data_IF_662376257714
#
_entry.id   IF_662376257714
#
_cell.length_a   1.000
_cell.length_b   1.000
_cell.length_c   1.000
_cell.angle_alpha   90.00
_cell.angle_beta   90.00
_cell.angle_gamma   90.00
#
_symmetry.space_group_name_H-M   'P 1'
#
loop_
_entity.id
_entity.type
_entity.pdbx_description
1 polymer ?
#
# COMPACT_ATOMS: atom_id res chain seq x y z
N UNK A 1 20.50 -34.69 38.97
CA UNK A 1 19.35 -34.61 39.26
C UNK A 1 18.90 -33.75 38.21
N UNK A 2 18.62 -34.35 37.23
CA UNK A 2 18.28 -33.61 35.73
C UNK A 2 16.76 -33.26 36.22
N UNK A 3 16.03 -32.20 36.43
CA UNK A 3 14.76 -31.85 36.06
C UNK A 3 14.59 -31.78 34.68
N UNK A 4 13.44 -32.31 34.40
CA UNK A 4 12.42 -32.69 33.22
C UNK A 4 11.44 -31.91 33.35
N UNK A 5 11.08 -30.77 32.39
CA UNK A 5 9.74 -30.78 31.61
C UNK A 5 9.37 -29.33 31.85
N UNK A 6 9.07 -28.41 31.27
CA UNK A 6 7.41 -27.67 31.35
C UNK A 6 7.53 -27.46 30.02
N UNK A 7 7.06 -28.09 28.95
CA UNK A 7 6.49 -28.18 28.02
C UNK A 7 5.38 -27.80 27.92
N UNK A 8 5.51 -25.94 27.42
CA UNK A 8 4.52 -25.14 27.55
C UNK A 8 3.59 -25.42 25.98
N UNK A 9 2.32 -25.30 26.76
CA UNK A 9 1.13 -25.23 25.77
C UNK A 9 1.26 -24.26 24.39
N UNK A 10 2.12 -25.12 23.00
CA UNK A 10 1.81 -23.68 21.79
C UNK A 10 0.15 -24.01 21.70
N UNK A 11 -0.46 -22.84 21.92
CA UNK A 11 -1.80 -22.99 20.98
C UNK A 11 -1.20 -22.78 19.46
N UNK A 12 -1.25 -24.12 18.83
CA UNK A 12 -1.92 -24.09 17.19
C UNK A 12 -2.89 -22.92 16.80
N UNK A 13 -2.15 -21.14 17.26
CA UNK A 13 -3.01 -20.64 16.13
C UNK A 13 -2.65 -20.77 14.66
N UNK A 14 -3.42 -21.16 13.58
CA UNK A 14 -3.76 -20.89 12.42
C UNK A 14 -2.92 -19.90 11.62
N UNK A 15 -1.98 -19.85 10.73
CA UNK A 15 -0.99 -19.20 9.89
C UNK A 15 -1.69 -18.11 9.26
N UNK A 16 -3.06 -18.32 9.23
CA UNK A 16 -3.86 -17.38 8.49
C UNK A 16 -4.34 -16.47 9.87
N UNK A 17 -4.78 -16.43 10.83
CA UNK A 17 -4.82 -15.89 12.31
C UNK A 17 -3.95 -14.67 12.44
N UNK A 18 -2.61 -14.92 12.55
CA UNK A 18 -1.37 -14.80 12.76
C UNK A 18 -1.08 -13.29 11.97
N UNK A 19 -1.84 -13.40 10.34
CA UNK A 19 -1.60 -12.21 9.77
C UNK A 19 -2.53 -11.92 9.26
N UNK A 20 -3.36 -11.08 10.34
CA UNK A 20 -4.86 -10.44 9.85
C UNK A 20 -4.68 -9.47 11.09
N UNK A 21 -5.01 -8.43 10.75
CA UNK A 21 -5.76 -7.59 11.57
C UNK A 21 -7.00 -6.58 11.72
N UNK A 22 -7.38 -6.51 12.96
CA UNK A 22 -8.75 -5.75 13.11
C UNK A 22 -8.40 -4.26 12.74
N UNK A 23 -8.86 -3.46 11.91
CA UNK A 23 -8.62 -2.14 12.01
C UNK A 23 -9.08 -1.15 13.08
N UNK A 24 -8.83 -0.05 14.26
CA UNK A 24 -9.14 0.33 14.59
C UNK A 24 -10.36 1.50 14.23
N UNK A 25 -11.13 1.97 15.02
CA UNK A 25 -11.87 3.46 14.36
C UNK A 25 -11.28 4.58 14.04
N UNK A 26 -9.71 4.76 14.97
CA UNK A 26 -9.02 5.99 13.95
C UNK A 26 -8.01 5.52 12.98
N UNK A 27 -8.01 4.13 12.64
CA UNK A 27 -7.23 3.63 11.72
C UNK A 27 -8.12 3.75 10.49
N UNK A 28 -9.27 3.14 10.46
CA UNK A 28 -10.60 3.25 9.24
C UNK A 28 -10.78 4.97 9.18
N UNK A 29 -10.85 5.72 10.17
CA UNK A 29 -11.13 6.71 9.71
C UNK A 29 -10.21 7.73 8.99
N UNK A 30 -9.04 7.55 8.77
CA UNK A 30 -7.65 8.07 8.46
C UNK A 30 -7.94 6.76 6.75
N UNK A 31 -7.75 5.83 7.36
CA UNK A 31 -7.59 4.39 6.08
C UNK A 31 -9.02 5.54 5.05
N UNK A 32 -10.22 5.73 5.69
CA UNK A 32 -11.39 5.43 4.93
C UNK A 32 -11.80 7.14 4.28
N UNK A 33 -10.45 8.17 4.90
CA UNK A 33 -10.96 9.52 4.41
C UNK A 33 -10.86 9.92 2.58
N UNK A 34 -11.73 11.04 2.46
CA UNK A 34 -11.85 11.56 1.22
C UNK A 34 -11.74 13.13 1.59
N UNK A 35 -10.97 13.77 0.89
CA UNK A 35 -9.13 12.86 -0.59
C UNK A 35 -9.12 11.72 1.03
N UNK A 36 -7.82 11.11 0.07
CA UNK A 36 -6.91 10.34 0.91
C UNK A 36 -6.26 11.09 1.96
N UNK A 37 -5.90 10.83 3.02
CA UNK A 37 -4.84 11.82 3.59
C UNK A 37 -3.43 11.12 4.10
N UNK A 38 -2.26 12.12 3.81
CA UNK A 38 -0.75 11.58 3.68
C UNK A 38 -0.76 11.79 5.62
N UNK A 39 0.20 11.09 5.86
CA UNK A 39 0.62 11.22 7.43
C UNK A 39 0.46 13.05 8.47
N UNK A 40 0.61 13.76 7.27
CA UNK A 40 0.91 14.76 7.54
C UNK A 40 -0.07 16.05 7.55
N UNK A 41 -1.96 14.71 7.92
CA UNK A 41 -2.78 15.56 7.49
C UNK A 41 -3.35 16.18 6.40
N UNK A 42 -2.73 16.59 5.24
CA UNK A 42 -3.07 17.16 4.11
C UNK A 42 -3.14 15.90 3.09
N UNK A 43 -3.75 16.61 2.09
CA UNK A 43 -4.65 15.81 0.51
C UNK A 43 -3.30 15.00 0.15
N UNK A 44 -2.79 13.67 -0.07
CA UNK A 44 -1.96 13.15 -0.80
C UNK A 44 -1.88 13.25 -2.34
N UNK A 45 -1.08 13.18 -2.32
CA UNK A 45 -0.52 13.70 -3.85
C UNK A 45 -0.54 12.70 -5.26
N UNK A 46 -1.09 12.86 -5.68
CA UNK A 46 -1.24 11.62 -6.92
C UNK A 46 -0.43 11.95 -7.74
N UNK A 47 0.62 10.73 -8.09
CA UNK A 47 1.43 11.04 -9.52
C UNK A 47 1.49 9.70 -9.59
N UNK A 48 1.88 9.76 -11.38
CA UNK A 48 1.56 8.57 -12.37
C UNK A 48 2.98 7.92 -12.42
N UNK A 49 2.77 6.71 -12.31
CA UNK A 49 3.98 5.84 -12.68
C UNK A 49 4.04 4.75 -13.53
N UNK A 50 4.70 4.18 -14.37
CA UNK A 50 4.42 3.04 -15.85
C UNK A 50 4.64 1.80 -14.65
N UNK A 51 5.45 1.95 -13.80
CA UNK A 51 5.60 0.66 -13.23
C UNK A 51 4.53 0.29 -11.95
N UNK A 52 4.09 1.37 -11.59
CA UNK A 52 2.96 0.72 -10.51
C UNK A 52 0.98 1.39 -10.49
N UNK A 53 1.39 2.39 -11.82
CA UNK A 53 0.04 2.79 -12.07
C UNK A 53 0.32 4.72 -10.87
N UNK A 54 -1.32 4.86 -11.26
CA UNK A 54 -1.28 6.11 -9.90
C UNK A 54 -0.75 5.53 -8.67
N UNK A 55 -0.33 6.29 -8.07
CA UNK A 55 0.42 6.57 -6.53
C UNK A 55 -0.08 7.71 -5.76
N UNK A 56 0.31 7.51 -4.45
CA UNK A 56 -0.24 8.75 -3.62
C UNK A 56 0.58 8.75 -2.54
N UNK A 57 1.14 10.23 -2.60
CA UNK A 57 2.50 10.61 -1.77
C UNK A 57 2.01 11.55 -1.02
N UNK A 58 2.80 12.15 -0.19
CA UNK A 58 2.48 13.26 0.53
C UNK A 58 2.42 14.82 -0.08
N UNK A 59 1.20 15.21 0.23
CA UNK A 59 0.96 16.16 -0.02
C UNK A 59 1.54 17.66 -0.51
N UNK A 60 2.56 17.96 0.44
CA UNK A 60 3.94 18.41 0.21
C UNK A 60 4.58 18.60 -1.45
N UNK A 61 4.58 17.18 -1.89
CA UNK A 61 5.06 17.12 -3.46
C UNK A 61 4.47 18.32 -3.80
N UNK A 62 3.27 18.49 -4.03
CA UNK A 62 2.32 19.41 -4.75
C UNK A 62 2.16 20.88 -4.58
N UNK A 63 2.41 21.07 -3.40
CA UNK A 63 2.68 22.43 -2.63
C UNK A 63 3.75 23.31 -3.96
N UNK A 64 4.57 22.79 -3.85
CA UNK A 64 5.46 23.41 -4.67
C UNK A 64 5.47 23.69 -6.49
N UNK A 65 4.82 22.42 -6.72
CA UNK A 65 4.45 22.83 -7.90
C UNK A 65 3.56 23.61 -8.50
N UNK A 66 2.79 23.81 -7.51
CA UNK A 66 1.59 24.98 -7.18
C UNK A 66 2.35 26.10 -6.95
N UNK A 67 3.07 26.09 -6.26
CA UNK A 67 4.38 28.02 -5.58
C UNK A 67 5.62 27.54 -5.42
N UNK A 68 6.26 27.69 -6.22
CA UNK A 68 7.72 27.28 -6.85
C UNK A 68 8.77 27.84 -6.08
N UNK A 69 8.26 29.10 -5.55
CA UNK A 69 8.82 30.00 -3.93
C UNK A 69 8.40 29.45 -2.68
N UNK A 70 8.19 28.31 -2.67
CA UNK A 70 7.75 27.44 -1.14
C UNK A 70 9.10 26.55 -1.53
N UNK A 71 9.93 26.39 -0.85
CA UNK A 71 11.33 25.44 -0.20
C UNK A 71 10.64 24.20 0.44
N UNK A 72 9.94 23.42 0.12
CA UNK A 72 9.98 22.30 1.28
C UNK A 72 10.75 21.54 1.22
N UNK A 73 11.23 21.46 2.40
CA UNK A 73 12.75 20.59 2.64
C UNK A 73 12.43 18.93 3.59
N UNK A 74 10.68 19.25 4.25
CA UNK A 74 10.59 17.65 4.82
C UNK A 74 8.91 17.32 4.29
N UNK A 75 8.81 15.92 4.24
CA UNK A 75 7.70 14.93 3.72
C UNK A 75 7.48 14.35 5.15
N UNK A 76 6.38 13.44 4.99
CA UNK A 76 5.89 12.40 6.03
C UNK A 76 6.15 11.17 5.55
N UNK A 77 6.88 10.87 4.53
CA UNK A 77 7.07 9.83 3.95
C UNK A 77 6.30 8.52 3.91
N UNK A 78 5.01 9.14 3.41
CA UNK A 78 3.56 8.17 3.12
C UNK A 78 3.52 8.29 1.32
N UNK A 79 3.79 7.12 1.28
CA UNK A 79 3.31 6.19 -0.23
C UNK A 79 2.35 5.01 -0.04
N UNK A 80 1.43 5.06 -1.10
CA UNK A 80 0.73 4.19 -0.94
C UNK A 80 0.57 4.18 -2.79
N UNK A 81 -0.06 2.67 -3.26
CA UNK A 81 -0.26 2.53 -4.98
C UNK A 81 -1.79 2.48 -4.79
N UNK A 82 -2.55 3.60 -5.37
CA UNK A 82 -3.82 3.97 -5.20
C UNK A 82 -4.94 2.88 -5.59
N UNK A 83 -4.33 1.74 -6.80
CA UNK A 83 -5.12 0.39 -7.29
C UNK A 83 -5.32 -0.51 -5.67
N UNK A 84 -4.16 -0.50 -5.34
CA UNK A 84 -3.88 -1.80 -4.20
C UNK A 84 -4.62 -1.03 -3.37
N UNK A 85 -4.69 0.18 -2.69
CA UNK A 85 -5.01 1.32 -1.52
C UNK A 85 -6.98 1.08 -1.87
N UNK A 86 -7.37 1.06 -3.78
CA UNK A 86 -9.00 0.86 -3.61
C UNK A 86 -9.53 0.01 -3.49
N UNK A 87 -8.59 -1.24 -3.59
CA UNK A 87 -9.40 -2.47 -3.42
C UNK A 87 -9.41 -2.68 -1.86
N UNK A 88 -8.90 -1.86 -0.96
CA UNK A 88 -8.70 -2.32 0.31
C UNK A 88 -9.73 -1.04 0.51
N UNK A 89 -9.74 -0.04 0.41
CA UNK A 89 -10.82 0.73 0.73
C UNK A 89 -12.43 0.10 0.48
N UNK A 90 -12.83 -0.42 -0.48
CA UNK A 90 -13.65 -0.98 -1.14
C UNK A 90 -14.01 -1.89 -0.16
N UNK A 91 -12.98 -2.94 0.27
CA UNK A 91 -13.17 -4.12 1.51
C UNK A 91 -13.70 -3.53 2.44
N UNK A 92 -12.69 -2.91 2.92
CA UNK A 92 -12.85 -1.60 4.56
C UNK A 92 -14.73 -1.27 4.36
N UNK A 93 -15.03 -0.55 3.33
CA UNK A 93 -16.37 0.04 3.07
C UNK A 93 -17.55 -1.01 3.48
N UNK A 94 -17.39 -2.03 2.67
CA UNK A 94 -18.24 -3.10 2.51
C UNK A 94 -19.05 -3.89 3.81
N UNK A 95 -18.11 -4.34 4.47
CA UNK A 95 -18.35 -4.93 5.69
C UNK A 95 -17.52 -4.86 6.68
N UNK A 96 -18.21 -4.35 8.07
CA UNK A 96 -17.86 -4.01 9.48
C UNK A 96 -17.05 -4.75 9.92
N UNK A 97 -15.91 -4.41 10.31
CA UNK A 97 -15.00 -5.52 10.99
C UNK A 97 -14.24 -6.84 10.42
N UNK A 98 -13.76 -6.08 8.95
CA UNK A 98 -13.47 -6.88 7.98
C UNK A 98 -11.76 -6.84 8.89
N UNK A 99 -10.75 -7.85 8.92
CA UNK A 99 -9.53 -8.27 9.10
C UNK A 99 -8.64 -8.00 7.58
N UNK A 100 -7.72 -7.34 7.93
CA UNK A 100 -7.27 -6.92 6.85
C UNK A 100 -5.74 -8.02 6.58
N UNK A 101 -5.53 -8.38 5.52
CA UNK A 101 -4.38 -9.18 5.30
C UNK A 101 -2.97 -8.41 5.37
N UNK A 102 -2.10 -8.89 6.20
CA UNK A 102 -0.90 -8.23 6.88
C UNK A 102 0.81 -8.91 5.68
N UNK A 103 0.56 -9.85 5.07
CA UNK A 103 0.75 -10.66 4.19
C UNK A 103 1.03 -10.60 2.85
N UNK A 104 -0.03 -9.38 2.26
CA UNK A 104 -0.86 -9.37 0.88
C UNK A 104 0.29 -8.74 0.03
N UNK A 105 0.02 -9.66 -1.27
CA UNK A 105 1.54 -9.40 -2.44
C UNK A 105 2.26 -7.62 -2.56
N UNK A 106 1.08 -6.99 -2.41
CA UNK A 106 1.75 -6.06 -2.67
C UNK A 106 2.99 -5.38 -2.14
N UNK A 107 2.27 -5.31 -0.59
CA UNK A 107 3.28 -5.34 0.53
C UNK A 107 4.46 -5.76 0.28
N UNK A 108 4.83 -6.79 -0.02
CA UNK A 108 6.04 -7.47 -0.58
C UNK A 108 6.60 -6.80 -1.93
N UNK A 109 6.37 -6.45 -2.75
CA UNK A 109 6.21 -5.40 -3.70
C UNK A 109 7.23 -4.16 -4.12
N UNK A 110 6.58 -3.20 -2.86
CA UNK A 110 7.46 -2.16 -2.50
C UNK A 110 7.91 -1.78 -1.03
N UNK A 111 8.44 -1.79 -0.38
CA UNK A 111 8.87 -1.69 0.84
C UNK A 111 8.21 0.23 1.80
N UNK A 112 8.47 1.23 0.59
CA UNK A 112 7.47 2.14 1.09
C UNK A 112 5.98 1.85 1.28
N UNK A 113 5.74 1.33 0.24
CA UNK A 113 4.14 1.25 0.53
C UNK A 113 3.69 0.58 1.64
N UNK A 114 4.96 -0.49 1.67
CA UNK A 114 4.65 -1.83 3.34
C UNK A 114 5.04 -0.76 4.52
N UNK A 115 5.46 0.17 4.42
CA UNK A 115 6.15 0.94 5.56
C UNK A 115 4.80 1.87 5.78
N UNK A 116 4.25 2.56 5.04
CA UNK A 116 2.93 2.73 5.25
C UNK A 116 1.80 1.92 5.34
N UNK A 117 1.50 0.93 4.75
CA UNK A 117 0.45 0.49 5.50
C UNK A 117 0.78 -0.34 6.90
N UNK A 118 1.84 -0.63 7.12
CA UNK A 118 2.29 -0.59 8.74
C UNK A 118 2.17 0.27 9.61
N UNK A 119 2.60 1.34 9.48
CA UNK A 119 2.48 3.10 10.12
C UNK A 119 0.66 3.02 10.10
N UNK A 120 0.27 3.33 9.47
CA UNK A 120 -1.37 3.28 8.80
C UNK A 120 -1.96 2.43 10.31
N UNK A 121 -1.80 1.35 10.27
CA UNK A 121 -2.27 0.19 10.80
C UNK A 121 -1.93 -0.51 12.47
N UNK A 122 -0.92 0.28 12.44
CA UNK A 122 -0.33 -0.25 13.60
C UNK A 122 -0.04 -1.93 13.87
N UNK A 123 1.00 -2.09 12.46
CA UNK A 123 1.55 -3.57 12.07
C UNK A 123 2.32 -3.85 11.86
N UNK A 124 2.82 -5.36 12.24
CA UNK A 124 4.47 -5.51 11.34
C UNK A 124 4.11 -7.07 10.66
N UNK A 125 4.67 -7.22 9.79
CA UNK A 125 5.18 -8.18 8.93
C UNK A 125 6.92 -8.45 8.28
N UNK A 126 6.84 -9.59 7.99
CA UNK A 126 8.36 -10.09 7.11
C UNK A 126 8.30 -9.51 6.70
N UNK A 127 8.12 -8.26 5.99
CA UNK A 127 8.48 -7.83 4.08
C UNK A 127 9.12 -6.57 4.39
N UNK A 128 9.85 -6.29 3.99
CA UNK A 128 11.16 -5.06 3.81
C UNK A 128 10.12 -3.84 3.89
N UNK A 129 10.65 -3.01 4.97
CA UNK A 129 10.20 -1.37 5.03
C UNK A 129 11.56 -0.86 4.93
N UNK A 130 11.47 0.23 4.40
CA UNK A 130 12.77 1.07 4.02
C UNK A 130 11.41 2.65 3.65
N UNK A 131 12.07 3.43 4.29
CA UNK A 131 11.86 5.25 3.45
C UNK A 131 12.70 5.64 2.68
N UNK A 132 12.40 6.61 2.09
CA UNK A 132 13.26 7.13 0.94
C UNK A 132 14.45 7.79 1.26
N UNK A 133 14.49 8.65 2.07
CA UNK A 133 15.37 8.65 2.74
C UNK A 133 15.63 8.93 4.54
N UNK A 134 16.39 8.13 5.06
CA UNK A 134 16.81 8.32 6.71
C UNK A 134 17.17 9.35 7.26
N UNK A 135 16.07 9.48 8.31
CA UNK A 135 16.73 10.72 9.00
C UNK A 135 17.57 10.91 10.17
N UNK A 136 18.25 12.02 10.58
CA UNK A 136 19.48 12.13 11.25
C UNK A 136 18.38 12.62 12.86
N UNK A 137 19.07 11.93 13.76
CA UNK A 137 18.92 12.04 15.37
C UNK A 137 19.75 13.36 15.20
N UNK A 138 19.87 13.95 16.88
CA UNK A 138 20.27 14.66 17.29
C UNK A 138 21.82 14.83 17.62
N UNK A 139 22.26 13.16 17.46
CA UNK A 139 23.60 12.94 17.38
C UNK A 139 24.34 12.75 15.57
N UNK A 140 23.47 14.11 14.83
CA UNK A 140 23.82 13.73 13.60
C UNK A 140 24.07 12.30 13.13
N UNK A 141 23.62 11.31 13.43
CA UNK A 141 23.74 9.82 12.90
C UNK A 141 22.30 9.59 12.53
N UNK A 142 21.80 8.97 11.55
CA UNK A 142 20.96 7.98 11.08
C UNK A 142 20.58 7.11 11.91
N UNK A 143 19.13 7.29 12.07
CA UNK A 143 18.11 6.58 12.84
C UNK A 143 17.55 5.38 11.94
N UNK A 144 17.51 4.56 13.02
CA UNK A 144 16.75 2.83 12.49
C UNK A 144 15.65 2.74 13.00
N UNK A 145 15.13 1.87 11.75
CA UNK A 145 13.65 1.60 11.94
C UNK A 145 13.51 0.19 13.22
N UNK A 146 12.97 0.45 13.97
CA UNK A 146 12.74 -1.28 15.54
C UNK A 146 10.84 -1.01 15.06
N UNK A 147 11.05 -2.05 15.56
CA UNK A 147 9.26 -2.68 15.96
C UNK A 147 9.36 -2.68 17.60
N UNK A 148 8.26 -2.01 18.03
CA UNK A 148 8.55 -1.27 19.42
C UNK A 148 6.52 -2.34 20.18
N UNK A 149 6.54 -3.28 20.54
CA UNK A 149 5.28 -4.00 20.64
C UNK A 149 3.99 -4.15 19.28
N UNK A 150 4.41 -3.83 17.87
CA UNK A 150 3.43 -3.78 17.16
C UNK A 150 3.39 -2.18 16.42
N UNK A 151 3.92 -1.15 17.24
CA UNK A 151 4.53 0.17 16.40
C UNK A 151 6.18 0.14 15.94
N UNK A 152 5.40 0.92 14.56
CA UNK A 152 6.74 1.24 14.38
C UNK A 152 7.41 2.78 14.66
N UNK A 153 8.77 2.32 14.54
CA UNK A 153 9.24 3.98 15.38
C UNK A 153 10.73 3.34 14.33
N UNK A 154 10.95 4.92 14.07
CA UNK A 154 12.80 5.58 14.03
C UNK A 154 13.03 5.71 15.32
N UNK A 155 14.72 4.95 15.71
CA UNK A 155 15.06 5.62 17.10
C UNK A 155 16.43 5.79 16.84
N UNK A 156 17.53 6.62 17.68
CA UNK A 156 18.45 6.89 17.62
C UNK A 156 19.47 5.56 18.18
N UNK A 157 20.35 4.68 17.14
CA UNK A 157 21.09 3.68 17.65
C UNK A 157 21.65 4.06 19.16
N UNK A 158 22.36 4.78 19.35
CA UNK A 158 22.82 5.07 20.84
C UNK A 158 21.70 5.30 22.03
N UNK A 159 20.43 5.01 21.34
CA UNK A 159 19.41 5.18 22.88
C UNK A 159 19.54 4.13 23.60
N UNK A 160 19.94 3.17 23.38
CA UNK A 160 19.89 1.67 23.84
C UNK A 160 21.32 1.38 24.32
N UNK A 161 22.52 1.79 24.18
CA UNK A 161 23.82 1.77 24.06
C UNK A 161 24.09 1.44 26.36
N UNK A 162 24.52 0.69 26.07
CA UNK A 162 24.82 0.86 27.78
C UNK A 162 25.76 1.34 27.82
N UNK A 163 26.31 2.24 29.15
CA UNK A 163 27.36 3.23 29.09
C UNK A 163 27.52 4.57 28.37
N UNK A 164 26.83 4.82 27.40
CA UNK A 164 26.48 5.84 26.95
C UNK A 164 25.59 7.10 27.18
N UNK A 165 26.80 8.11 26.96
CA UNK A 165 26.08 9.49 28.32
C UNK A 165 26.83 10.53 26.88
N UNK A 166 25.68 11.72 26.92
CA UNK A 166 24.20 11.67 26.50
C UNK A 166 23.36 10.69 26.16
N UNK A 167 22.26 10.09 26.62
CA UNK A 167 21.71 9.24 25.65
C UNK A 167 20.65 9.63 25.15
N UNK A 168 20.78 9.98 23.56
CA UNK A 168 19.96 10.10 22.14
C UNK A 168 18.43 9.85 22.87
N UNK A 169 17.66 10.70 22.86
CA UNK A 169 16.22 10.22 23.63
C UNK A 169 15.48 10.53 22.36
N UNK A 170 16.35 10.53 20.72
CA UNK A 170 15.03 10.73 19.47
C UNK A 170 14.64 9.51 19.30
N UNK A 171 13.46 9.06 19.97
CA UNK A 171 12.44 8.26 19.33
C UNK A 171 10.54 8.62 18.97
N UNK A 172 10.39 8.47 17.49
CA UNK A 172 9.19 8.96 16.94
C UNK A 172 8.49 7.82 16.33
N UNK A 173 7.15 7.78 16.16
CA UNK A 173 6.41 6.80 15.36
C UNK A 173 6.64 6.78 13.95
N UNK A 174 6.46 5.97 13.10
CA UNK A 174 7.06 6.31 11.48
C UNK A 174 6.01 7.61 10.69
N UNK A 175 4.43 7.40 11.54
CA UNK A 175 3.69 8.60 11.27
C UNK A 175 4.16 9.89 11.26
N UNK A 176 4.61 10.07 12.18
CA UNK A 176 4.48 11.25 13.18
C UNK A 176 6.51 12.26 13.01
N UNK A 177 6.92 11.35 12.11
CA UNK A 177 8.64 11.64 10.81
C UNK A 177 8.65 12.63 10.04
N UNK A 178 9.47 13.39 10.18
CA UNK A 178 9.35 14.39 9.27
C UNK A 178 10.66 14.04 8.61
N UNK A 179 11.00 13.45 7.43
CA UNK A 179 11.01 12.77 6.51
C UNK A 179 12.52 14.39 5.60
N UNK A 180 13.72 14.17 5.84
CA UNK A 180 14.61 14.97 4.47
C UNK A 180 13.52 14.70 2.96
N UNK A 181 12.94 16.09 2.51
CA UNK A 181 12.96 15.69 0.73
C UNK A 181 13.85 14.47 0.17
N UNK A 182 13.69 13.70 -0.50
CA UNK A 182 14.08 13.03 -1.32
C UNK A 182 15.04 13.79 -2.67
N UNK A 183 16.31 13.70 -3.37
CA UNK A 183 16.70 14.43 -3.89
C UNK A 183 16.28 13.71 -5.44
N UNK A 184 16.07 12.45 -5.10
CA UNK A 184 15.89 11.11 -5.94
C UNK A 184 14.28 11.28 -5.62
N UNK A 185 13.80 10.37 -6.95
CA UNK A 185 12.15 9.69 -6.88
C UNK A 185 12.64 8.46 -6.84
N UNK A 186 11.58 7.13 -5.73
CA UNK A 186 11.45 5.51 -5.82
C UNK A 186 11.25 5.37 -7.43
N UNK A 187 10.14 5.75 -8.29
CA UNK A 187 9.58 5.38 -9.14
C UNK A 187 9.78 6.57 -10.14
N UNK A 188 9.73 6.28 -11.51
CA UNK A 188 9.81 7.04 -12.55
C UNK A 188 8.61 7.37 -12.75
N UNK A 189 8.43 8.81 -12.59
CA UNK A 189 7.07 9.68 -12.29
C UNK A 189 6.99 10.19 -14.29
N UNK A 190 5.69 10.22 -14.69
CA UNK A 190 5.54 10.27 -15.74
C UNK A 190 4.14 11.23 -15.84
N UNK A 191 3.64 12.25 -16.63
CA UNK A 191 2.57 13.19 -17.25
C UNK A 191 1.76 12.20 -17.37
N UNK A 192 0.11 12.30 -16.52
CA UNK A 192 -0.97 11.90 -16.50
C UNK A 192 -1.37 11.47 -18.22
N UNK A 193 -0.92 12.50 -19.75
CA UNK A 193 -1.14 12.13 -21.00
C UNK A 193 -0.55 10.95 -21.42
N UNK A 194 0.97 10.76 -20.61
CA UNK A 194 1.71 9.80 -20.98
C UNK A 194 1.41 8.70 -20.64
N UNK A 195 1.00 8.24 -19.28
CA UNK A 195 0.27 7.07 -18.51
C UNK A 195 -0.83 6.41 -19.08
N UNK A 196 -1.65 7.79 -19.90
CA UNK A 196 -3.11 7.48 -20.45
C UNK A 196 -2.69 7.14 -21.98
N UNK A 197 -1.62 7.54 -22.58
CA UNK A 197 -1.33 6.67 -23.86
C UNK A 197 -0.86 5.59 -23.89
N UNK A 198 -0.23 5.23 -22.39
CA UNK A 198 0.54 4.03 -22.84
C UNK A 198 -0.01 3.06 -22.48
N UNK A 199 -1.36 3.51 -21.58
CA UNK A 199 -2.71 2.54 -20.82
C UNK A 199 -3.50 2.34 -22.53
N UNK A 200 -3.64 3.07 -23.33
CA UNK A 200 -4.81 2.55 -24.06
C UNK A 200 -3.49 2.31 -25.24
N UNK A 201 -2.05 1.81 -25.03
CA UNK A 201 -1.32 1.52 -26.02
C UNK A 201 -1.01 0.09 -25.68
N UNK A 202 -1.42 -0.45 -24.96
CA UNK A 202 -1.26 -1.69 -23.98
C UNK A 202 -3.16 -2.35 -24.38
N UNK A 203 -4.17 -1.79 -24.07
CA UNK A 203 -5.45 -2.57 -24.58
C UNK A 203 -5.64 -2.22 -25.82
N UNK A 204 -5.10 -1.33 -27.04
CA UNK A 204 -5.02 -1.77 -28.28
C UNK A 204 -3.70 -3.20 -28.45
N UNK A 205 -2.98 -3.04 -28.53
CA UNK A 205 -2.15 -4.38 -28.59
C UNK A 205 -2.86 -5.46 -28.19
N UNK A 206 -3.47 -5.91 -27.01
CA UNK A 206 -4.47 -6.83 -26.78
C UNK A 206 -5.59 -7.28 -26.81
N UNK A 207 -6.09 -6.74 -27.94
CA UNK A 207 -7.25 -6.57 -28.57
C UNK A 207 -7.51 -7.56 -30.08
N UNK A 208 -6.36 -7.41 -30.87
CA UNK A 208 -6.01 -8.09 -32.12
C UNK A 208 -5.71 -9.59 -31.92
N UNK A 209 -5.36 -10.04 -30.89
CA UNK A 209 -5.23 -11.63 -29.96
C UNK A 209 -6.37 -12.39 -29.87
N UNK A 210 -7.37 -12.08 -30.28
CA UNK A 210 -8.52 -12.68 -29.68
C UNK A 210 -9.24 -13.16 -30.99
N UNK A 211 -8.84 -13.21 -32.38
CA UNK A 211 -9.64 -13.82 -33.57
C UNK A 211 -8.18 -14.50 -34.01
N UNK A 212 -8.42 -16.01 -33.69
CA UNK A 212 -8.02 -17.20 -34.71
C UNK A 212 -8.49 -18.86 -34.09
N UNK A 213 -9.02 -18.88 -33.42
CA UNK A 213 -9.85 -20.26 -32.87
C UNK A 213 -10.08 -20.97 -34.62
N UNK A 214 -9.07 -21.81 -35.07
CA UNK A 214 -9.32 -22.54 -36.34
C UNK A 214 -10.85 -22.97 -35.13
N UNK A 215 -11.73 -22.98 -36.74
CA UNK A 215 -13.28 -23.80 -36.64
C UNK A 215 -12.95 -25.40 -36.64
N UNK A 216 -12.54 -26.10 -35.72
CA UNK A 216 -13.03 -27.68 -35.76
C UNK A 216 -14.09 -27.76 -36.43
N UNK A 217 -14.76 -28.17 -37.37
CA UNK A 217 -15.91 -28.83 -37.96
C UNK A 217 -15.84 -30.38 -37.19
N UNK A 218 -16.21 -30.29 -36.10
CA UNK A 218 -17.34 -31.41 -35.31
C UNK A 218 -17.93 -32.10 -35.87
N UNK A 219 -18.01 -32.98 -37.48
CA UNK A 219 -19.07 -33.46 -37.61
C UNK A 219 -20.19 -34.19 -36.18
N UNK A 220 -20.92 -33.94 -36.17
CA UNK A 220 -22.75 -34.55 -35.64
C UNK A 220 -22.43 -35.71 -35.71
N UNK A 221 -22.26 -36.74 -34.54
CA UNK A 221 -22.65 -37.95 -34.81
C UNK A 221 -23.67 -38.02 -34.29
N UNK A 222 -25.00 -38.37 -34.45
CA UNK A 222 -26.14 -38.65 -33.01
C UNK A 222 -25.81 -39.63 -32.46
N UNK A 223 -25.76 -39.61 -31.01
CA UNK A 223 -25.99 -40.75 -30.27
C UNK A 223 -26.40 -39.53 -28.69
N UNK A 224 -27.63 -39.77 -28.71
CA UNK A 224 -28.21 -39.79 -27.04
C UNK A 224 -27.85 -40.45 -26.00
N UNK A 225 -27.58 -39.54 -25.02
CA UNK A 225 -27.89 -40.04 -23.70
C UNK A 225 -28.11 -38.31 -22.84
N UNK A 226 -28.88 -38.72 -21.75
CA UNK A 226 -30.15 -38.01 -21.23
C UNK A 226 -28.79 -37.92 -19.95
N UNK A 227 -28.53 -37.06 -19.21
CA UNK A 227 -27.96 -36.78 -17.80
C UNK A 227 -28.56 -35.51 -17.45
N UNK A 228 -29.25 -35.14 -16.06
CA UNK A 228 -29.42 -34.05 -15.49
C UNK A 228 -28.45 -33.45 -14.92
N UNK A 229 -29.08 -31.98 -14.44
CA UNK A 229 -28.37 -30.66 -13.32
C UNK A 229 -26.59 -31.07 -12.70
N UNK A 230 -26.42 -30.02 -12.40
CA UNK A 230 -26.65 -28.41 -11.83
C UNK A 230 -25.69 -27.76 -11.87
N UNK A 231 -25.91 -26.07 -12.19
CA UNK A 231 -25.06 -25.01 -11.88
C UNK A 231 -23.83 -24.39 -12.30
N UNK A 232 -23.97 -23.93 -13.22
CA UNK A 232 -22.85 -22.50 -13.87
C UNK A 232 -23.43 -21.46 -12.88
N UNK A 233 -22.02 -21.51 -12.65
CA UNK A 233 -21.44 -19.61 -11.73
C UNK A 233 -20.45 -19.12 -12.38
N UNK A 234 -20.13 -18.87 -13.59
CA UNK A 234 -19.14 -18.37 -14.42
C UNK A 234 -19.12 -17.08 -13.69
N UNK A 235 -17.80 -16.28 -13.38
CA UNK A 235 -17.58 -15.34 -12.44
C UNK A 235 -16.77 -13.91 -13.65
N UNK A 236 -17.18 -13.54 -14.39
CA UNK A 236 -16.63 -12.40 -15.18
C UNK A 236 -16.76 -11.28 -14.25
N UNK A 237 -15.33 -10.73 -13.88
CA UNK A 237 -15.46 -9.76 -13.29
C UNK A 237 -15.39 -8.19 -13.91
N UNK A 238 -16.77 -7.67 -14.34
CA UNK A 238 -16.76 -6.52 -14.88
C UNK A 238 -15.64 -5.48 -13.76
N UNK A 239 -14.89 -4.81 -14.86
CA UNK A 239 -14.05 -3.65 -14.29
C UNK A 239 -14.81 -2.77 -14.73
N UNK A 240 -15.74 -2.26 -13.62
CA UNK A 240 -16.16 -0.67 -13.84
C UNK A 240 -15.01 0.16 -13.77
N UNK A 241 -15.09 1.02 -14.55
CA UNK A 241 -14.51 2.17 -15.38
C UNK A 241 -14.70 3.62 -14.36
N UNK A 242 -15.88 3.18 -13.26
CA UNK A 242 -16.61 4.79 -12.77
C UNK A 242 -16.19 5.43 -12.32
N UNK A 243 -15.30 5.28 -11.74
CA UNK A 243 -14.52 5.82 -10.21
C UNK A 243 -13.68 7.41 -10.83
N UNK A 244 -12.81 7.09 -11.78
CA UNK A 244 -12.33 7.98 -12.51
C UNK A 244 -12.52 9.41 -13.21
N UNK A 245 -13.49 9.59 -13.17
CA UNK A 245 -14.38 10.69 -14.06
C UNK A 245 -15.43 11.81 -12.75
N UNK A 246 -15.23 10.80 -11.56
CA UNK A 246 -16.46 11.78 -10.81
C UNK A 246 -15.55 13.00 -9.90
N UNK A 247 -13.75 13.12 -9.89
CA UNK A 247 -13.25 13.17 -8.92
C UNK A 247 -12.43 14.54 -8.94
N UNK A 248 -12.57 14.31 -10.78
CA UNK A 248 -11.77 15.52 -11.72
C UNK A 248 -12.69 16.53 -11.96
N UNK A 249 -14.03 16.16 -12.25
CA UNK A 249 -14.99 17.48 -12.88
C UNK A 249 -15.49 18.58 -11.64
N UNK A 250 -15.02 17.77 -10.39
CA UNK A 250 -15.59 18.66 -9.35
C UNK A 250 -14.35 19.96 -8.94
N UNK A 251 -13.50 19.95 -9.25
CA UNK A 251 -11.93 20.99 -9.40
C UNK A 251 -12.26 21.73 -10.85
N UNK A 252 -12.78 21.65 -11.63
CA UNK A 252 -12.99 22.14 -13.12
C UNK A 252 -14.08 23.68 -12.98
N UNK A 253 -15.03 23.23 -12.08
CA UNK A 253 -16.35 24.13 -11.79
C UNK A 253 -16.44 24.97 -10.72
N UNK A 254 -15.16 25.13 -10.02
CA UNK A 254 -15.14 26.37 -8.98
C UNK A 254 -13.67 27.03 -9.49
#
# INVERSE_FOLDING_TARGET
>A
MCHYLNIAQYKKYSLSERNTHKPTKVELDLALSQPALCFCKKPAHVAFTHEYGPILECGNYQMEAEDPTLQINYICGFHMHMHSWGKLKAKLMEKKGVRIATDHRELRACPLYNLSFCAMFSVTNIYAKRSLTVPTCFCKRPVILKDQGGTLEFVCMNCDVEGAKPKCSWNLPVAEVAFPRPVTRLHRLVSLEEYLKVKQDKLNYIKPQTVLTPSIDIQRNDSQMIFDSSDSRSSEAVLTNDMFIEEQNSELTK
#
